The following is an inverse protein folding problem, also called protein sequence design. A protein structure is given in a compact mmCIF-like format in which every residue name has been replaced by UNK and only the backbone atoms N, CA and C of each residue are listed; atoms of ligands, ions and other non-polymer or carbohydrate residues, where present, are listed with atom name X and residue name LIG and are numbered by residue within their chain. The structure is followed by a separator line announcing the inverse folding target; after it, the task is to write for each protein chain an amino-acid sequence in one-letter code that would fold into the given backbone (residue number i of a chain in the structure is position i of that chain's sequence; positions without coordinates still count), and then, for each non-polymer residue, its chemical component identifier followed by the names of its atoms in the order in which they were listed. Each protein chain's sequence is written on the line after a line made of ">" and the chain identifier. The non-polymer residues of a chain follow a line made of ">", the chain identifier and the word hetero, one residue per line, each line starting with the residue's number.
data_IF_797644805822
#
_entry.id   IF_797644805822
#
_cell.length_a   1.000
_cell.length_b   1.000
_cell.length_c   1.000
_cell.angle_alpha   90.00
_cell.angle_beta   90.00
_cell.angle_gamma   90.00
#
_symmetry.space_group_name_H-M   'P 1'
#
loop_
_entity.id
_entity.type
_entity.pdbx_description
1 polymer ?
#
# COMPACT_ATOMS: atom_id res chain seq x y z
N UNK A 1 17.50 14.12 13.57
CA UNK A 1 17.92 13.69 12.37
C UNK A 1 16.88 13.20 11.64
N UNK A 2 16.99 12.80 10.25
CA UNK A 2 16.01 12.53 9.52
C UNK A 2 17.20 11.69 8.75
N UNK A 3 16.44 10.68 7.95
CA UNK A 3 16.82 9.51 6.89
C UNK A 3 15.75 9.25 6.23
N UNK A 4 16.23 9.26 4.72
CA UNK A 4 15.44 8.68 3.99
C UNK A 4 15.96 7.06 3.39
N UNK A 5 15.87 5.73 2.65
CA UNK A 5 15.91 5.00 2.64
C UNK A 5 15.48 4.53 0.92
N UNK A 6 15.77 4.21 -0.08
CA UNK A 6 15.33 3.96 -1.14
C UNK A 6 14.90 2.36 -1.14
N UNK A 7 14.34 2.06 -1.21
CA UNK A 7 13.42 0.67 -1.16
C UNK A 7 13.83 -0.10 -2.13
N UNK A 8 14.14 0.84 -3.41
CA UNK A 8 14.60 -0.14 -4.35
C UNK A 8 15.97 -0.44 -5.02
N UNK A 9 16.44 0.54 -4.54
CA UNK A 9 18.09 0.76 -4.48
C UNK A 9 18.85 0.84 -3.54
N UNK A 10 18.18 1.15 -2.52
CA UNK A 10 18.94 0.49 -0.79
C UNK A 10 20.03 1.37 -0.41
N UNK A 11 19.30 2.71 -1.83
CA UNK A 11 20.47 4.35 -1.16
C UNK A 11 19.76 4.82 0.05
N UNK A 12 20.64 5.25 0.97
CA UNK A 12 20.56 5.98 2.33
C UNK A 12 20.74 7.58 1.78
N UNK A 13 19.77 8.52 2.28
CA UNK A 13 20.22 9.99 2.58
C UNK A 13 19.83 10.30 3.40
N UNK A 14 20.41 11.26 4.45
CA UNK A 14 19.98 11.81 5.71
C UNK A 14 20.21 13.67 5.63
N UNK A 15 18.97 14.21 6.70
CA UNK A 15 18.74 15.61 6.40
C UNK A 15 18.90 15.94 7.70
N UNK A 16 19.70 16.96 7.41
CA UNK A 16 19.45 17.62 9.79
C UNK A 16 18.09 18.37 10.25
N UNK A 17 17.15 18.57 9.02
CA UNK A 17 16.09 18.70 10.34
C UNK A 17 14.61 18.71 8.84
N UNK A 18 13.66 18.65 9.24
CA UNK A 18 12.26 18.41 8.30
C UNK A 18 12.31 19.14 7.45
N UNK A 19 12.22 20.73 6.65
CA UNK A 19 12.63 21.32 5.70
C UNK A 19 13.63 20.66 4.64
N UNK A 20 14.46 20.21 5.20
CA UNK A 20 15.64 19.74 4.39
C UNK A 20 15.46 18.10 3.76
N UNK A 21 14.33 17.56 4.86
CA UNK A 21 13.90 16.24 4.38
C UNK A 21 12.77 16.67 3.29
N UNK A 22 12.46 17.64 3.33
CA UNK A 22 11.02 18.11 2.58
C UNK A 22 11.57 18.33 1.30
N UNK A 23 12.36 19.35 1.65
CA UNK A 23 12.86 20.00 -0.09
C UNK A 23 13.81 18.66 -0.57
N UNK A 24 14.31 17.70 -0.21
CA UNK A 24 15.17 16.27 -0.56
C UNK A 24 13.96 15.81 -1.29
N UNK A 25 12.49 15.43 -0.44
CA UNK A 25 11.71 14.68 -1.36
C UNK A 25 11.13 15.27 -2.59
N UNK A 26 11.14 16.44 -2.16
CA UNK A 26 10.30 17.19 -3.79
C UNK A 26 11.67 17.01 -4.40
N UNK A 27 12.73 17.05 -4.17
CA UNK A 27 14.06 16.84 -5.25
C UNK A 27 13.54 15.59 -5.87
N UNK A 28 13.27 14.13 -5.38
CA UNK A 28 13.53 13.25 -5.77
C UNK A 28 12.10 12.88 -6.52
N UNK A 29 11.11 13.62 -6.00
CA UNK A 29 9.95 13.50 -6.80
C UNK A 29 9.73 14.39 -8.23
N UNK A 30 10.70 15.23 -8.47
CA UNK A 30 10.67 16.03 -9.45
C UNK A 30 11.94 15.18 -10.61
N UNK A 31 12.72 14.66 -9.59
CA UNK A 31 13.54 13.15 -10.24
C UNK A 31 12.60 11.68 -11.15
N UNK A 32 11.76 11.17 -10.01
CA UNK A 32 10.40 10.23 -10.30
C UNK A 32 10.08 10.72 -11.60
N UNK A 33 9.69 12.13 -11.53
CA UNK A 33 8.66 12.52 -12.63
C UNK A 33 8.98 12.71 -13.91
N UNK A 34 10.61 12.99 -13.76
CA UNK A 34 11.23 13.27 -15.16
C UNK A 34 12.06 12.26 -15.73
N UNK A 35 11.79 11.34 -15.25
CA UNK A 35 12.25 9.82 -15.45
C UNK A 35 10.96 9.02 -15.80
N UNK A 36 9.95 9.30 -15.79
CA UNK A 36 8.23 8.53 -15.58
C UNK A 36 8.53 7.35 -14.66
N UNK A 37 9.27 7.41 -13.18
CA UNK A 37 9.77 6.44 -12.69
C UNK A 37 8.37 6.52 -11.19
N UNK A 38 8.53 5.18 -10.18
CA UNK A 38 7.50 5.95 -8.76
C UNK A 38 8.92 5.26 -8.35
N UNK A 39 9.30 5.59 -7.11
CA UNK A 39 10.24 5.30 -6.13
C UNK A 39 9.38 4.99 -4.48
N UNK A 40 9.69 3.92 -3.93
CA UNK A 40 9.22 3.69 -2.61
C UNK A 40 10.29 4.40 -1.54
N UNK A 41 10.16 5.27 -0.61
CA UNK A 41 10.90 5.26 0.32
C UNK A 41 10.81 5.69 2.09
N UNK A 42 11.53 4.45 2.40
CA UNK A 42 11.46 4.37 4.15
C UNK A 42 12.43 5.63 4.79
N UNK A 43 10.92 6.75 5.47
CA UNK A 43 11.39 7.92 6.13
C UNK A 43 11.75 7.30 7.57
N UNK A 44 12.81 8.12 7.94
CA UNK A 44 13.12 7.87 9.56
C UNK A 44 13.23 9.31 9.95
N UNK A 45 12.75 9.30 11.20
CA UNK A 45 13.03 10.63 12.37
C UNK A 45 13.96 9.80 13.57
N UNK A 46 15.04 10.26 13.45
CA UNK A 46 16.24 9.85 14.24
C UNK A 46 16.42 10.86 15.38
N UNK A 47 16.64 10.16 16.95
CA UNK A 47 16.77 10.91 18.06
C UNK A 47 18.15 11.35 17.54
N UNK A 48 19.12 11.54 18.69
CA UNK A 48 20.26 12.35 19.20
C UNK A 48 21.38 11.36 19.39
N UNK A 49 20.56 9.94 19.41
CA UNK A 49 21.30 8.86 20.09
C UNK A 49 21.55 7.92 18.53
N UNK A 50 20.44 8.36 17.04
CA UNK A 50 19.98 7.33 16.45
C UNK A 50 19.09 6.34 16.66
N UNK A 51 18.46 6.39 17.65
CA UNK A 51 17.15 5.80 17.99
C UNK A 51 15.99 5.93 17.38
N UNK A 52 15.20 5.14 16.32
CA UNK A 52 13.82 5.63 15.73
C UNK A 52 13.44 5.87 16.51
N UNK A 53 12.89 7.45 16.25
CA UNK A 53 11.38 8.33 17.18
C UNK A 53 10.28 7.87 16.41
N UNK A 54 10.22 7.85 15.03
CA UNK A 54 9.13 7.82 14.32
C UNK A 54 9.88 7.38 13.13
N UNK A 55 8.85 6.49 12.36
CA UNK A 55 9.30 5.73 10.90
C UNK A 55 7.81 5.47 9.86
N UNK A 56 8.16 6.05 8.52
CA UNK A 56 6.72 5.99 7.57
C UNK A 56 7.52 5.36 6.58
N UNK A 57 6.51 4.53 5.46
CA UNK A 57 6.75 4.31 4.34
C UNK A 57 5.94 5.68 3.37
N UNK A 58 6.47 6.04 2.35
CA UNK A 58 6.11 6.78 1.28
C UNK A 58 6.66 6.85 -0.27
N UNK A 59 5.74 6.62 -0.79
CA UNK A 59 5.87 6.69 -2.24
C UNK A 59 5.62 7.74 -3.30
N UNK A 60 6.56 8.11 -4.11
CA UNK A 60 6.85 9.33 -4.77
C UNK A 60 6.70 8.94 -6.79
N UNK A 61 6.48 9.54 -7.13
CA UNK A 61 5.07 10.39 -6.97
C UNK A 61 3.94 9.79 -6.39
N UNK A 62 3.07 10.54 -6.00
CA UNK A 62 1.92 10.30 -5.35
C UNK A 62 0.88 9.51 -6.77
N UNK A 63 0.08 8.86 -6.33
CA UNK A 63 -1.03 8.14 -7.61
C UNK A 63 -2.32 9.39 -8.14
N UNK A 64 -2.59 10.48 -6.75
CA UNK A 64 -3.26 11.66 -7.05
C UNK A 64 -2.41 12.50 -6.97
N UNK A 65 -3.66 13.96 -6.57
CA UNK A 65 -3.23 15.07 -6.34
C UNK A 65 -1.76 15.66 -5.04
N UNK A 66 -1.69 15.02 -4.40
CA UNK A 66 -1.12 14.73 -3.11
C UNK A 66 0.15 15.21 -3.67
N UNK A 67 0.26 16.35 -2.97
CA UNK A 67 2.21 16.92 -3.03
C UNK A 67 3.05 16.10 -1.69
N UNK A 68 4.06 16.08 -1.81
CA UNK A 68 5.14 15.74 -1.04
C UNK A 68 4.87 15.68 0.73
N UNK A 69 4.53 17.35 0.83
CA UNK A 69 4.07 17.84 1.58
C UNK A 69 2.90 17.25 2.56
N UNK A 70 2.01 17.00 2.00
CA UNK A 70 0.91 16.36 2.52
C UNK A 70 0.99 14.68 2.56
N UNK A 71 1.71 14.42 1.86
CA UNK A 71 2.06 13.01 2.32
C UNK A 71 2.81 12.62 3.47
N UNK A 72 3.90 13.86 3.76
CA UNK A 72 4.61 13.55 5.16
C UNK A 72 3.94 14.08 6.52
N UNK A 73 2.93 14.79 6.21
CA UNK A 73 1.75 15.08 6.70
C UNK A 73 2.61 15.55 8.08
N UNK A 74 2.01 15.07 9.49
CA UNK A 74 2.82 15.23 11.06
C UNK A 74 4.01 15.01 11.45
N UNK A 75 4.53 14.10 10.23
CA UNK A 75 6.07 13.43 10.34
C UNK A 75 6.99 14.23 10.92
N UNK A 76 7.68 14.05 12.29
CA UNK A 76 9.11 14.64 12.67
C UNK A 76 8.53 16.03 13.15
N UNK A 77 7.09 16.12 13.71
CA UNK A 77 6.62 17.17 14.35
C UNK A 77 6.57 17.24 15.72
N UNK A 78 6.79 15.16 16.21
CA UNK A 78 6.55 14.60 17.37
C UNK A 78 8.12 15.37 17.73
N UNK A 79 8.21 15.97 18.94
CA UNK A 79 9.05 16.43 19.94
C UNK A 79 9.37 15.13 20.15
N UNK A 80 10.91 15.11 20.71
CA UNK A 80 11.48 13.66 21.77
C UNK A 80 10.36 13.75 22.89
N UNK A 81 9.80 12.97 23.40
CA UNK A 81 8.87 12.61 24.48
C UNK A 81 10.22 12.24 25.63
N UNK A 82 10.18 13.44 26.16
CA UNK A 82 11.30 13.63 27.32
C UNK A 82 11.23 12.15 28.57
N UNK A 83 11.65 11.46 28.27
CA UNK A 83 11.55 10.61 29.36
C UNK A 83 11.43 11.21 31.04
N UNK A 84 10.49 12.05 31.08
CA UNK A 84 10.11 12.36 32.14
C UNK A 84 9.77 11.41 33.46
N UNK A 85 10.94 11.32 34.17
CA UNK A 85 10.74 10.63 35.67
C UNK A 85 9.44 10.23 35.80
N UNK A 86 9.40 8.66 35.81
CA UNK A 86 8.16 8.74 37.04
C UNK A 86 8.58 8.56 38.49
N UNK A 87 8.17 9.78 38.96
CA UNK A 87 8.53 10.22 40.11
C UNK A 87 7.01 10.91 40.88
N UNK A 88 6.14 10.01 41.28
CA UNK A 88 5.27 10.61 42.44
C UNK A 88 4.98 12.00 43.08
N UNK A 89 3.54 12.24 42.83
CA UNK A 89 3.33 13.29 43.83
C UNK A 89 1.81 13.12 43.88
N UNK A 90 1.13 12.34 44.72
CA UNK A 90 0.21 12.45 45.20
C UNK A 90 -0.35 13.82 46.29
N UNK A 91 -1.62 14.38 45.67
CA UNK A 91 -2.47 14.98 46.13
C UNK A 91 -3.66 15.82 45.24
N UNK A 92 -4.77 15.96 45.20
CA UNK A 92 -5.77 16.86 45.22
C UNK A 92 -5.97 17.54 47.23
N UNK A 93 -6.21 18.51 46.87
CA UNK A 93 -8.27 18.14 47.51
C UNK A 93 -8.88 19.61 46.74
N UNK A 94 -10.45 19.98 47.15
CA UNK A 94 -11.05 20.70 46.28
C UNK A 94 -11.73 22.31 47.17
N UNK A 95 -11.86 22.82 46.76
CA UNK A 95 -13.35 23.19 46.94
C UNK A 95 -14.39 23.26 46.43
N UNK A 96 -15.66 23.96 46.87
CA UNK A 96 -17.21 23.57 46.20
C UNK A 96 -17.41 25.53 46.47
N UNK A 97 -18.58 25.80 46.02
CA UNK A 97 -20.14 25.26 46.17
C UNK A 97 -20.95 26.08 44.98
N UNK A 98 -22.42 26.08 44.97
CA UNK A 98 -23.46 26.84 44.85
C UNK A 98 -24.36 26.30 43.40
N UNK A 99 -25.47 25.36 43.89
CA UNK A 99 -26.63 25.01 44.44
C UNK A 99 -27.74 25.76 43.50
N UNK A 100 -28.90 25.81 43.46
CA UNK A 100 -29.67 25.19 43.67
C UNK A 100 -31.13 24.10 43.28
N UNK A 101 -32.09 23.14 43.59
CA UNK A 101 -33.09 23.76 44.18
C UNK A 101 -33.72 22.60 44.69
N UNK A 102 -34.54 22.83 45.61
CA UNK A 102 -35.83 21.88 46.20
C UNK A 102 -36.73 20.75 45.57
N UNK A 103 -37.52 20.00 46.18
CA UNK A 103 -37.55 19.12 47.07
C UNK A 103 -38.50 18.15 47.75
N UNK A 104 -38.47 17.63 48.57
CA UNK A 104 -38.90 16.62 49.78
C UNK A 104 -40.56 15.93 49.21
N UNK A 105 -40.46 15.05 50.22
CA UNK A 105 -40.52 14.09 51.16
C UNK A 105 -40.98 12.75 50.96
N UNK A 106 -40.09 11.60 51.47
CA UNK A 106 -39.70 11.00 53.34
C UNK A 106 -40.61 9.81 53.66
N UNK A 107 -40.17 8.98 54.39
CA UNK A 107 -40.07 7.71 55.01
C UNK A 107 -40.02 6.37 54.42
N UNK A 108 -39.60 5.21 54.75
CA UNK A 108 -39.49 4.81 56.32
C UNK A 108 -38.57 3.42 56.72
N UNK A 109 -38.15 3.49 57.90
CA UNK A 109 -37.78 2.42 58.67
C UNK A 109 -37.35 0.93 58.14
N UNK A 110 -36.41 0.37 58.04
CA UNK A 110 -35.80 -0.34 59.06
C UNK A 110 -36.82 -1.81 59.96
N UNK A 111 -35.38 -2.75 59.83
CA UNK A 111 -34.90 -3.59 60.47
C UNK A 111 -34.29 -4.49 59.75
N UNK A 112 -32.55 -5.07 60.13
CA UNK A 112 -32.31 -5.84 61.15
C UNK A 112 -32.56 -7.09 61.33
N UNK A 113 -31.67 -8.42 61.53
CA UNK A 113 -30.53 -8.47 61.43
C UNK A 113 -30.16 -10.14 61.66
N UNK A 114 -28.81 -10.80 61.47
CA UNK A 114 -28.06 -11.85 61.79
C UNK A 114 -28.15 -12.88 61.07
N UNK A 115 -26.78 -13.01 60.16
CA UNK A 115 -25.49 -14.40 60.03
C UNK A 115 -25.63 -14.61 61.47
N UNK A 116 -25.20 -16.21 62.08
CA UNK A 116 -23.78 -16.61 61.51
C UNK A 116 -23.37 -17.98 61.22
N UNK A 117 -22.42 -18.18 60.83
CA UNK A 117 -21.60 -19.26 60.99
C UNK A 117 -21.15 -19.79 62.16
N UNK A 118 -20.44 -20.93 62.54
CA UNK A 118 -19.56 -21.46 62.40
C UNK A 118 -18.79 -22.88 62.10
N UNK A 119 -18.20 -23.71 62.01
CA UNK A 119 -17.15 -24.58 62.49
C UNK A 119 -17.68 -26.15 62.26
N UNK A 120 -17.03 -26.82 60.94
CA UNK A 120 -15.91 -27.48 61.40
C UNK A 120 -15.80 -29.09 62.19
N UNK A 121 -15.67 -30.16 61.54
CA UNK A 121 -15.01 -31.43 61.81
C UNK A 121 -16.11 -32.12 62.87
N UNK A 122 -15.97 -33.61 62.99
CA UNK A 122 -15.02 -34.90 62.07
C UNK A 122 -15.33 -36.21 62.13
N UNK A 123 -14.95 -37.12 60.84
CA UNK A 123 -14.60 -38.56 60.75
C UNK A 123 -16.21 -38.88 61.23
N UNK A 124 -16.70 -40.43 60.52
CA UNK A 124 -15.50 -41.46 60.05
C UNK A 124 -16.12 -42.35 58.81
N UNK A 125 -15.76 -42.74 58.17
CA UNK A 125 -15.51 -44.47 57.53
C UNK A 125 -16.91 -44.80 56.58
N UNK A 126 -16.11 -44.89 55.02
CA UNK A 126 -15.86 -45.91 54.29
C UNK A 126 -17.43 -46.14 53.83
N UNK A 127 -17.56 -46.64 52.54
CA UNK A 127 -17.26 -47.55 51.76
C UNK A 127 -17.31 -47.09 50.00
N UNK A 128 -16.27 -48.00 49.44
CA UNK A 128 -15.97 -47.99 48.02
C UNK A 128 -16.79 -48.29 47.04
N UNK A 129 -16.82 -47.70 45.47
CA UNK A 129 -16.52 -48.60 44.46
C UNK A 129 -16.59 -47.44 43.27
N UNK A 130 -15.19 -47.36 42.68
CA UNK A 130 -15.01 -47.80 41.62
C UNK A 130 -15.75 -48.23 40.14
N UNK A 131 -15.71 -46.48 39.82
CA UNK A 131 -16.19 -46.19 38.49
C UNK A 131 -15.46 -44.66 38.15
N UNK A 132 -14.73 -44.26 38.23
CA UNK A 132 -14.35 -42.77 38.23
C UNK A 132 -13.27 -42.53 37.68
N UNK A 133 -12.25 -43.08 36.73
CA UNK A 133 -10.88 -42.84 36.53
C UNK A 133 -10.12 -42.29 35.04
N UNK A 134 -11.41 -44.18 34.66
CA UNK A 134 -11.10 -44.02 33.10
C UNK A 134 -11.82 -42.87 32.41
N UNK A 135 -12.48 -42.48 32.77
CA UNK A 135 -13.84 -41.13 32.14
C UNK A 135 -13.04 -39.94 31.96
N UNK A 136 -12.49 -39.96 32.87
CA UNK A 136 -11.46 -38.10 33.40
C UNK A 136 -10.58 -38.12 32.34
N UNK A 137 -9.36 -39.27 32.30
CA UNK A 137 -8.00 -39.39 31.48
C UNK A 137 -8.53 -39.36 29.68
N UNK A 138 -10.17 -39.55 29.60
CA UNK A 138 -10.70 -39.45 28.38
C UNK A 138 -11.56 -38.21 27.96
N UNK A 139 -11.74 -37.13 29.35
CA UNK A 139 -12.05 -36.08 28.69
C UNK A 139 -10.95 -35.43 28.72
N UNK A 140 -9.90 -35.42 29.19
CA UNK A 140 -8.54 -34.64 29.40
C UNK A 140 -7.85 -35.16 27.82
N UNK A 141 -7.81 -35.85 27.75
CA UNK A 141 -7.81 -36.40 26.10
C UNK A 141 -8.24 -35.84 24.99
N UNK A 142 -9.30 -35.64 25.04
CA UNK A 142 -10.28 -35.05 24.29
C UNK A 142 -10.15 -32.92 24.10
N UNK A 143 -10.07 -32.81 25.43
CA UNK A 143 -9.86 -31.35 25.43
C UNK A 143 -8.58 -30.94 24.69
N UNK A 144 -7.84 -31.78 24.97
CA UNK A 144 -6.21 -31.60 24.39
C UNK A 144 -6.60 -31.77 23.04
N UNK A 145 -7.22 -32.40 22.13
CA UNK A 145 -7.30 -32.43 20.71
C UNK A 145 -8.16 -31.50 20.26
N UNK A 146 -8.54 -31.14 21.06
CA UNK A 146 -9.77 -30.00 20.73
C UNK A 146 -9.25 -28.79 20.52
N UNK A 147 -8.18 -28.61 21.41
CA UNK A 147 -6.83 -27.30 21.68
C UNK A 147 -6.13 -27.33 20.45
N UNK A 148 -5.53 -28.40 19.91
CA UNK A 148 -5.12 -28.71 19.06
C UNK A 148 -5.21 -28.05 17.58
N UNK A 149 -6.83 -28.79 17.42
CA UNK A 149 -7.41 -28.64 16.06
C UNK A 149 -8.02 -26.63 16.12
N UNK A 150 -7.88 -26.39 16.89
CA UNK A 150 -8.57 -24.83 17.62
C UNK A 150 -7.20 -24.10 16.94
N UNK A 151 -6.09 -24.54 17.23
CA UNK A 151 -4.73 -23.99 16.69
C UNK A 151 -4.30 -24.52 15.20
N UNK A 152 -4.60 -25.73 15.03
CA UNK A 152 -4.69 -25.96 13.05
C UNK A 152 -5.54 -24.90 12.48
N UNK A 153 -6.48 -24.82 12.78
CA UNK A 153 -7.57 -23.84 12.12
C UNK A 153 -7.13 -22.47 11.94
N UNK A 154 -6.35 -21.80 13.42
CA UNK A 154 -5.83 -20.84 13.60
C UNK A 154 -4.98 -20.42 12.70
N UNK A 155 -4.41 -21.51 12.16
CA UNK A 155 -3.12 -21.82 11.65
C UNK A 155 -3.52 -21.85 9.98
N UNK A 156 -4.21 -22.22 9.32
CA UNK A 156 -4.93 -22.39 8.29
C UNK A 156 -5.35 -21.32 7.81
N UNK A 157 -5.98 -21.06 8.68
CA UNK A 157 -7.04 -19.19 8.88
C UNK A 157 -5.93 -18.10 8.15
N UNK A 158 -5.01 -18.49 8.71
CA UNK A 158 -3.62 -17.30 8.13
C UNK A 158 -2.98 -17.80 6.96
N UNK A 159 -2.66 -19.21 6.93
CA UNK A 159 -2.37 -19.09 5.52
C UNK A 159 -3.47 -18.65 4.23
N UNK A 160 -4.86 -18.65 4.74
CA UNK A 160 -5.55 -18.10 3.48
C UNK A 160 -5.75 -16.69 3.65
N UNK A 161 -5.43 -16.25 4.38
CA UNK A 161 -5.48 -14.55 4.84
C UNK A 161 -4.56 -13.88 4.09
N UNK A 162 -3.17 -14.69 4.11
CA UNK A 162 -1.96 -14.49 4.02
C UNK A 162 -1.81 -14.41 2.13
N UNK A 163 -3.05 -15.50 1.46
CA UNK A 163 -2.46 -15.15 0.30
C UNK A 163 -3.47 -14.46 -0.69
N UNK A 164 -3.54 -13.56 -0.46
CA UNK A 164 -4.71 -12.33 -1.15
C UNK A 164 -2.98 -11.41 -1.00
N UNK A 165 -1.98 -11.99 -1.79
CA UNK A 165 -0.44 -11.38 -2.50
C UNK A 165 -1.06 -10.59 -3.17
N UNK A 166 -0.88 -9.69 -2.95
CA UNK A 166 -1.43 -8.37 -3.83
C UNK A 166 0.05 -8.81 -5.00
N UNK A 167 -0.02 -9.23 -6.14
CA UNK A 167 0.61 -9.54 -7.22
C UNK A 167 1.42 -7.86 -7.52
N UNK A 168 2.07 -7.18 -6.83
CA UNK A 168 2.97 -6.15 -7.25
C UNK A 168 3.77 -6.81 -8.20
N UNK A 169 3.35 -6.59 -9.85
CA UNK A 169 4.09 -6.72 -10.70
C UNK A 169 4.85 -6.28 -10.49
N UNK A 170 5.87 -6.16 -10.48
CA UNK A 170 7.21 -5.51 -10.73
C UNK A 170 6.85 -4.79 -12.22
N UNK A 171 6.52 -4.19 -12.96
CA UNK A 171 6.57 -3.32 -13.79
C UNK A 171 8.01 -3.00 -14.14
N UNK A 172 8.94 -3.88 -14.43
CA UNK A 172 10.23 -3.92 -15.20
C UNK A 172 9.87 -3.22 -16.39
N UNK A 173 9.45 -1.41 -16.46
CA UNK A 173 9.36 -0.76 -18.13
C UNK A 173 10.29 -1.19 -18.23
N UNK A 174 10.01 -1.35 -20.04
CA UNK A 174 11.39 -1.68 -20.97
C UNK A 174 11.43 -0.26 -21.39
N UNK A 175 12.06 0.32 -21.04
CA UNK A 175 12.51 1.32 -21.96
C UNK A 175 12.57 1.63 -23.12
N UNK A 176 13.49 0.37 -23.43
CA UNK A 176 13.41 0.24 -25.43
C UNK A 176 12.22 0.44 -25.72
N UNK A 177 11.29 -0.93 -25.60
CA UNK A 177 10.39 -0.80 -26.12
C UNK A 177 9.14 0.22 -26.11
N UNK A 178 9.49 0.65 -24.86
CA UNK A 178 8.39 1.96 -24.77
C UNK A 178 9.25 3.27 -25.88
N UNK A 179 10.54 3.38 -25.80
CA UNK A 179 10.81 4.53 -26.40
C UNK A 179 10.52 3.70 -28.41
N UNK A 180 10.99 2.71 -28.72
CA UNK A 180 10.27 2.44 -30.22
C UNK A 180 9.01 2.40 -30.44
N UNK A 181 7.96 2.59 -29.32
CA UNK A 181 6.50 2.23 -29.27
C UNK A 181 6.25 4.10 -29.85
N UNK A 182 7.32 4.73 -28.75
CA UNK A 182 6.87 6.10 -29.08
C UNK A 182 7.22 6.96 -30.28
N UNK A 183 8.12 5.89 -31.40
CA UNK A 183 8.56 6.39 -32.48
C UNK A 183 8.07 6.07 -33.61
N UNK A 184 6.80 4.93 -32.97
CA UNK A 184 6.18 4.23 -33.76
C UNK A 184 4.92 5.32 -34.10
N UNK A 185 4.13 5.57 -33.07
CA UNK A 185 3.02 6.39 -32.74
C UNK A 185 3.04 7.70 -33.52
N UNK A 186 4.50 8.22 -33.55
CA UNK A 186 4.35 9.82 -35.02
C UNK A 186 4.10 9.32 -35.92
N UNK A 187 4.29 7.96 -36.36
CA UNK A 187 4.62 7.53 -38.06
C UNK A 187 2.98 7.22 -38.42
N UNK A 188 2.47 6.78 -37.17
CA UNK A 188 0.77 6.13 -36.90
C UNK A 188 -0.09 7.10 -37.81
N UNK A 189 -0.01 8.00 -36.63
CA UNK A 189 -0.83 8.83 -37.11
C UNK A 189 -0.54 9.75 -38.08
N UNK A 190 0.89 10.40 -38.15
CA UNK A 190 1.20 10.90 -39.40
C UNK A 190 0.72 10.35 -40.97
N UNK A 191 0.53 9.06 -40.38
CA UNK A 191 -0.05 8.07 -41.92
C UNK A 191 1.31 8.16 -42.78
N UNK A 192 2.67 8.33 -42.01
CA UNK A 192 3.35 7.99 -42.43
C UNK A 192 4.15 7.37 -43.21
N UNK A 193 5.06 7.40 -44.39
CA UNK A 193 5.20 5.74 -44.95
C UNK A 193 6.67 5.07 -44.14
N UNK A 194 7.11 5.76 -43.59
CA UNK A 194 8.50 5.24 -42.62
C UNK A 194 7.95 4.69 -41.56
N UNK A 195 6.71 4.28 -41.37
CA UNK A 195 5.77 3.80 -40.64
C UNK A 195 6.13 1.50 -40.86
N UNK A 196 6.08 1.31 -42.07
CA UNK A 196 6.96 0.61 -43.02
C UNK A 196 8.17 0.17 -41.81
N UNK A 197 8.89 0.92 -41.84
CA UNK A 197 10.10 -0.04 -40.76
C UNK A 197 9.92 -0.41 -39.48
N UNK A 198 8.75 -0.40 -39.20
CA UNK A 198 8.37 -0.48 -37.59
C UNK A 198 7.63 -2.11 -37.55
N UNK A 199 6.72 -2.21 -38.34
CA UNK A 199 5.48 -2.76 -39.04
C UNK A 199 6.10 -4.49 -39.41
N UNK A 200 5.49 -5.33 -38.76
CA UNK A 200 5.80 -7.12 -39.57
C UNK A 200 5.27 -7.02 -40.70
N UNK A 201 6.10 -7.56 -41.73
CA UNK A 201 5.74 -7.67 -42.55
C UNK A 201 4.65 -8.47 -42.79
N UNK A 202 4.07 -9.34 -41.96
CA UNK A 202 2.71 -10.18 -41.79
C UNK A 202 1.59 -9.51 -41.74
N UNK A 203 1.93 -8.31 -41.15
CA UNK A 203 0.66 -7.61 -40.81
C UNK A 203 0.18 -6.59 -42.57
N UNK A 204 -0.85 -6.00 -42.54
CA UNK A 204 -1.65 -5.24 -43.81
C UNK A 204 -1.61 -4.09 -43.00
N UNK A 205 -0.28 -2.64 -43.80
CA UNK A 205 -0.68 -1.73 -43.28
C UNK A 205 -1.67 -0.62 -43.48
N UNK A 206 -2.37 -0.95 -44.80
CA UNK A 206 -3.76 -0.35 -44.75
C UNK A 206 -4.94 -0.39 -43.88
N UNK A 207 -5.11 -1.09 -43.49
CA UNK A 207 -5.84 -1.43 -41.87
C UNK A 207 -5.32 -1.24 -41.07
N UNK A 208 -4.25 -0.17 -40.67
CA UNK A 208 -3.58 0.44 -39.42
C UNK A 208 -3.28 2.04 -39.75
N UNK A 209 -4.03 2.67 -40.93
CA UNK A 209 -4.44 3.97 -41.54
C UNK A 209 -5.64 4.72 -40.24
N UNK A 210 -5.51 5.57 -39.86
CA UNK A 210 -6.41 6.25 -39.11
C UNK A 210 -6.45 7.93 -39.28
N UNK A 211 -7.50 8.36 -39.13
CA UNK A 211 -7.46 9.80 -39.59
C UNK A 211 -5.83 10.88 -39.30
N UNK A 212 -5.88 11.63 -39.63
CA UNK A 212 -4.51 11.92 -39.34
C UNK A 212 -4.11 12.89 -38.56
N UNK A 213 -3.32 12.93 -37.40
CA UNK A 213 -2.87 13.59 -36.36
C UNK A 213 -1.60 14.17 -36.02
N UNK A 214 -1.45 15.11 -35.48
CA UNK A 214 -0.43 15.50 -34.82
C UNK A 214 -0.23 14.48 -33.07
N UNK A 215 0.44 14.53 -32.61
CA UNK A 215 0.24 13.53 -31.48
C UNK A 215 1.45 15.04 -30.66
N UNK A 216 0.15 15.92 -29.63
CA UNK A 216 0.85 16.46 -28.72
C UNK A 216 1.64 16.33 -27.37
N UNK A 217 1.05 14.89 -27.21
CA UNK A 217 1.37 13.73 -25.85
C UNK A 217 1.13 12.88 -26.22
N UNK A 218 2.31 11.30 -25.48
CA UNK A 218 2.54 10.08 -25.29
C UNK A 218 2.72 9.92 -23.73
N UNK A 219 1.99 9.51 -23.08
CA UNK A 219 2.48 8.90 -22.18
C UNK A 219 1.79 7.39 -21.60
N UNK A 220 2.58 6.56 -21.39
CA UNK A 220 2.61 4.92 -21.08
C UNK A 220 1.94 4.93 -19.89
N UNK A 221 0.43 4.11 -20.14
CA UNK A 221 -0.01 4.02 -19.19
C UNK A 221 -0.21 2.74 -18.33
N UNK A 222 0.33 1.53 -18.98
CA UNK A 222 0.93 0.50 -18.98
C UNK A 222 1.57 -0.64 -19.40
N UNK A 223 2.49 -1.62 -19.64
CA UNK A 223 3.30 -2.02 -19.75
C UNK A 223 3.08 -3.91 -19.36
N UNK A 224 2.45 -4.64 -20.61
CA UNK A 224 2.52 -6.28 -19.55
C UNK A 224 3.90 -7.28 -20.91
N UNK A 225 4.64 -7.94 -20.21
CA UNK A 225 5.64 -8.54 -21.13
C UNK A 225 4.88 -10.12 -20.42
N UNK A 226 5.12 -10.66 -21.90
CA UNK A 226 4.47 -12.00 -22.16
C UNK A 226 5.29 -13.22 -23.01
N UNK A 227 6.53 -13.66 -22.25
CA UNK A 227 7.54 -14.73 -23.08
C UNK A 227 8.00 -13.97 -24.35
N UNK A 228 7.78 -13.37 -25.35
CA UNK A 228 8.27 -12.95 -26.29
C UNK A 228 7.93 -11.55 -27.01
N UNK A 229 6.68 -11.20 -26.36
CA UNK A 229 6.22 -10.37 -26.58
C UNK A 229 5.71 -9.29 -25.52
N UNK A 230 5.98 -7.96 -25.70
CA UNK A 230 5.40 -6.98 -25.10
C UNK A 230 4.69 -5.78 -25.80
N UNK A 231 3.37 -6.05 -24.62
CA UNK A 231 2.36 -5.76 -25.12
C UNK A 231 2.08 -3.94 -24.24
N UNK A 232 2.07 -2.54 -24.75
CA UNK A 232 2.15 -1.23 -23.87
C UNK A 232 0.75 -0.58 -24.51
N UNK A 233 0.49 -0.04 -23.48
CA UNK A 233 -0.69 0.87 -23.83
C UNK A 233 -0.48 2.47 -23.47
N UNK A 234 -0.60 3.41 -24.17
CA UNK A 234 -0.86 4.89 -24.08
C UNK A 234 -1.93 5.44 -24.10
N UNK A 235 -1.61 6.71 -23.70
CA UNK A 235 -2.82 7.83 -23.46
C UNK A 235 -2.01 9.03 -24.18
N UNK A 236 -2.65 8.84 -25.29
CA UNK A 236 -2.45 10.10 -26.46
C UNK A 236 -3.18 11.72 -26.81
N UNK A 237 -2.86 12.31 -26.79
CA UNK A 237 -3.12 13.54 -26.96
C UNK A 237 -3.36 13.86 -28.47
N UNK A 238 -3.83 13.75 -28.89
CA UNK A 238 -4.13 14.20 -30.71
C UNK A 238 -4.41 15.76 -30.88
N UNK A 239 -4.06 16.38 -31.92
CA UNK A 239 -4.36 17.48 -32.68
C UNK A 239 -4.98 16.98 -34.46
N UNK A 240 -5.93 17.62 -34.47
CA UNK A 240 -6.56 17.24 -35.90
C UNK A 240 -6.40 18.44 -37.27
N UNK A 241 -6.17 18.02 -38.50
CA UNK A 241 -6.05 19.19 -39.34
C UNK A 241 -7.26 20.45 -39.19
N UNK A 242 -8.43 20.13 -38.32
CA UNK A 242 -9.41 21.10 -37.86
C UNK A 242 -8.85 21.79 -36.62
N UNK A 243 -7.60 21.65 -36.10
CA UNK A 243 -7.19 22.10 -34.85
C UNK A 243 -7.72 21.53 -33.73
N UNK A 244 -9.13 20.40 -33.77
CA UNK A 244 -9.46 19.73 -32.34
C UNK A 244 -8.69 19.08 -31.67
N UNK A 245 -8.76 18.30 -30.70
CA UNK A 245 -7.94 17.90 -29.51
C UNK A 245 -8.79 16.89 -29.12
N UNK A 246 -8.50 15.47 -29.46
CA UNK A 246 -8.92 14.63 -28.47
C UNK A 246 -7.56 13.77 -27.89
N UNK A 247 -8.03 12.75 -26.67
CA UNK A 247 -7.38 11.64 -26.19
C UNK A 247 -7.65 10.65 -26.72
N UNK A 248 -6.98 9.68 -26.95
CA UNK A 248 -7.26 8.58 -27.41
C UNK A 248 -6.11 7.61 -26.35
N UNK A 249 -7.03 6.28 -26.51
CA UNK A 249 -6.01 4.93 -25.87
C UNK A 249 -5.50 4.20 -26.78
N UNK A 250 -4.45 4.08 -26.68
CA UNK A 250 -3.77 3.20 -27.79
C UNK A 250 -2.85 2.08 -27.46
N UNK A 251 -3.42 0.39 -27.65
CA UNK A 251 -2.70 -0.41 -27.40
C UNK A 251 -1.58 -0.96 -28.56
N UNK A 252 -0.38 -1.42 -28.24
CA UNK A 252 0.61 -1.64 -29.40
C UNK A 252 1.05 -3.33 -28.43
N UNK A 253 1.35 -4.48 -29.11
CA UNK A 253 1.83 -5.66 -28.97
C UNK A 253 3.46 -5.38 -30.33
N UNK A 254 4.23 -5.63 -29.31
CA UNK A 254 6.50 -5.44 -30.28
C UNK A 254 6.16 -6.94 -29.64
N UNK A 255 7.12 -7.05 -30.58
CA UNK A 255 8.34 -8.15 -30.20
C UNK A 255 9.49 -7.63 -30.74
N UNK A 256 10.60 -7.97 -29.68
CA UNK A 256 12.35 -7.89 -30.32
C UNK A 256 12.31 -8.94 -31.42
N UNK A 257 13.18 -8.32 -32.22
CA UNK A 257 13.86 -8.79 -33.54
C UNK A 257 14.94 -7.93 -33.76
N UNK A 258 16.21 -8.84 -34.20
CA UNK A 258 17.80 -8.50 -34.47
C UNK A 258 17.46 -7.39 -35.63
N UNK A 259 16.75 -8.16 -36.76
CA UNK A 259 17.02 -7.73 -38.13
C UNK A 259 15.91 -6.43 -38.24
N UNK A 260 14.89 -6.43 -37.67
CA UNK A 260 14.81 -5.06 -37.61
C UNK A 260 15.41 -3.95 -37.27
N UNK A 261 14.96 -2.52 -38.01
CA UNK A 261 15.47 -1.05 -38.20
C UNK A 261 16.28 -0.71 -36.77
N UNK A 262 14.91 -1.26 -35.60
CA UNK A 262 14.47 -0.21 -34.40
C UNK A 262 14.51 -1.17 -33.45
N UNK A 263 15.31 -2.32 -33.79
CA UNK A 263 15.22 -3.64 -32.88
C UNK A 263 13.77 -4.14 -32.60
N UNK A 264 13.04 -3.55 -32.31
CA UNK A 264 11.84 -4.22 -32.71
C UNK A 264 11.07 -3.90 -33.11
N UNK A 265 9.74 -4.61 -33.66
CA UNK A 265 8.25 -4.63 -34.70
C UNK A 265 7.12 -4.62 -33.63
N UNK A 266 5.91 -4.00 -34.42
CA UNK A 266 4.39 -4.32 -33.96
C UNK A 266 4.27 -5.49 -34.60
N UNK A 267 3.80 -6.16 -34.11
CA UNK A 267 3.19 -7.56 -33.96
C UNK A 267 1.53 -8.33 -34.53
N UNK A 268 0.92 -7.14 -33.61
CA UNK A 268 -0.75 -7.12 -33.78
C UNK A 268 -0.77 -5.78 -35.09
N UNK A 269 -2.19 -6.07 -34.98
CA UNK A 269 -2.75 -4.52 -35.65
C UNK A 269 -3.44 -3.73 -34.25
N UNK A 270 -2.65 -2.43 -33.99
CA UNK A 270 -2.88 -1.41 -33.19
C UNK A 270 -4.10 -1.48 -32.77
N UNK A 271 -5.01 -1.26 -31.58
CA UNK A 271 -5.72 -1.44 -30.86
C UNK A 271 -6.25 -0.18 -30.31
N UNK A 272 -6.91 0.90 -31.09
CA UNK A 272 -7.35 2.19 -30.60
C UNK A 272 -8.63 2.58 -30.24
N UNK A 273 -8.73 3.11 -29.18
CA UNK A 273 -10.25 3.61 -28.84
C UNK A 273 -10.45 5.21 -28.04
N UNK A 274 -11.19 5.45 -27.41
CA UNK A 274 -11.57 6.80 -26.67
C UNK A 274 -10.63 6.43 -25.63
N UNK A 275 -10.07 7.55 -24.97
CA UNK A 275 -9.74 7.88 -23.59
C UNK A 275 -11.16 8.17 -22.68
N UNK A 276 -11.10 7.83 -21.59
CA UNK A 276 -11.92 8.77 -20.84
C UNK A 276 -12.32 9.50 -19.94
#
# INVERSE_FOLDING_TARGET
>A
MFRIQNLGTGQEQEFPNRAALLLGLEGEENRCLQLNQIATFQVFHLDKNQEVLESMELTIPSSGSEDVKMLLGDFGLKKEESRAFWKRGRQKPKQEEQSKDRSHPVKKVIVKEKAPKPSNLSKSQTASTLFGRGLKALVLVITLLLSCVSLWVSLSAREEKQKSTAKTVQVTIDQKADVFCRYFIGNYFANSSAREDFVSKSLDLDQMTVEKATTLSVLLESQTAQQTTTTLTYVISCRYDDETTENKRLTLTVKQNKEAKYGYLVTKLPQLTAYP
#
